data_IF_502854955615
#
_entry.id   IF_502854955615
#
_cell.length_a   1.000
_cell.length_b   1.000
_cell.length_c   1.000
_cell.angle_alpha   90.00
_cell.angle_beta   90.00
_cell.angle_gamma   90.00
#
_symmetry.space_group_name_H-M   'P 1'
#
loop_
_entity.id
_entity.type
_entity.pdbx_description
1 polymer ?
#
# COMPACT_ATOMS: atom_id res chain seq x y z
N UNK A 1 -3.00 -17.52 10.33
CA UNK A 1 -1.69 -16.76 9.46
C UNK A 1 -0.48 -17.80 10.11
N UNK A 2 0.56 -17.94 9.23
CA UNK A 2 1.66 -18.49 9.33
C UNK A 2 3.32 -16.96 10.02
N UNK A 3 3.30 -17.36 11.10
CA UNK A 3 4.60 -16.93 11.62
C UNK A 3 5.52 -15.93 10.59
N UNK A 4 6.22 -14.97 10.81
CA UNK A 4 7.40 -14.61 9.73
C UNK A 4 8.47 -16.04 9.81
N UNK A 5 8.92 -16.36 10.69
CA UNK A 5 10.13 -17.81 11.37
C UNK A 5 9.65 -18.49 9.77
N UNK A 6 8.50 -18.79 10.06
CA UNK A 6 8.00 -19.89 8.89
C UNK A 6 7.70 -19.40 7.04
N UNK A 7 7.62 -17.96 7.09
CA UNK A 7 7.19 -17.42 5.50
C UNK A 7 8.24 -16.95 5.82
N UNK A 8 9.57 -16.59 5.64
CA UNK A 8 10.71 -15.94 5.95
C UNK A 8 10.71 -14.48 5.45
N UNK A 9 9.39 -13.89 5.59
CA UNK A 9 9.54 -12.41 4.91
C UNK A 9 9.40 -12.03 6.68
N UNK A 10 10.12 -10.94 7.02
CA UNK A 10 10.33 -10.62 7.96
C UNK A 10 11.66 -9.25 7.96
N UNK A 11 11.91 -8.75 6.96
CA UNK A 11 11.74 -7.89 7.04
C UNK A 11 11.65 -6.81 5.45
N UNK A 12 11.96 -6.03 4.77
CA UNK A 12 11.73 -5.37 3.38
C UNK A 12 12.54 -6.01 2.44
N UNK A 13 12.10 -5.78 1.38
CA UNK A 13 12.85 -6.76 0.21
C UNK A 13 12.84 -8.07 0.48
N UNK A 14 11.86 -8.84 0.95
CA UNK A 14 12.03 -10.46 0.92
C UNK A 14 10.48 -10.69 0.30
N UNK A 15 10.25 -11.24 -0.83
CA UNK A 15 9.44 -11.87 -1.38
C UNK A 15 8.60 -12.72 -0.41
N UNK A 16 7.46 -12.76 -0.82
CA UNK A 16 6.20 -14.06 -0.33
C UNK A 16 6.66 -15.03 -1.35
N UNK A 17 7.22 -16.28 -0.87
CA UNK A 17 7.62 -17.42 -1.76
C UNK A 17 6.26 -17.83 -2.21
N UNK A 18 5.84 -18.09 -3.51
CA UNK A 18 5.60 -18.35 -4.36
C UNK A 18 4.28 -19.61 -4.03
N UNK A 19 5.09 -20.92 -3.79
CA UNK A 19 3.98 -22.12 -3.15
C UNK A 19 3.47 -21.84 -1.88
N UNK A 20 3.52 -20.49 -1.07
CA UNK A 20 2.66 -20.50 0.02
C UNK A 20 1.46 -20.21 -0.35
N UNK A 21 0.66 -21.71 0.50
CA UNK A 21 -0.93 -21.47 0.45
C UNK A 21 -0.94 -19.49 0.72
N UNK A 22 -1.99 -18.57 0.39
CA UNK A 22 -2.49 -17.45 0.51
C UNK A 22 -4.12 -17.85 1.11
N UNK A 23 -5.10 -17.12 1.55
CA UNK A 23 -6.10 -16.73 1.58
C UNK A 23 -6.75 -16.50 0.28
N UNK A 24 -6.10 -15.56 -0.34
CA UNK A 24 -7.12 -15.91 -2.06
C UNK A 24 -6.64 -16.82 -2.44
N UNK A 25 -5.35 -17.46 -2.49
CA UNK A 25 -5.49 -19.01 -3.46
C UNK A 25 -6.11 -19.93 -2.40
N UNK A 26 -6.49 -20.14 -1.50
CA UNK A 26 -8.17 -20.82 -1.12
C UNK A 26 -9.16 -20.20 -1.42
N UNK A 27 -9.26 -19.19 -1.25
CA UNK A 27 -10.37 -18.25 -1.91
C UNK A 27 -10.93 -18.69 -3.57
N UNK A 28 -9.79 -18.58 -4.39
CA UNK A 28 -10.11 -18.89 -5.96
C UNK A 28 -10.31 -19.79 -5.74
N UNK A 29 -9.68 -20.77 -5.21
CA UNK A 29 -10.02 -22.38 -5.29
C UNK A 29 -11.20 -22.91 -5.18
N UNK A 30 -12.21 -22.43 -4.16
CA UNK A 30 -13.66 -22.44 -3.84
C UNK A 30 -13.91 -21.26 -4.33
N UNK A 31 -13.79 -20.97 -5.56
CA UNK A 31 -14.98 -20.31 -6.74
C UNK A 31 -15.25 -18.93 -6.21
N UNK A 32 -14.19 -18.28 -5.17
CA UNK A 32 -14.65 -16.93 -5.18
C UNK A 32 -13.72 -15.86 -6.14
N UNK A 33 -13.96 -14.64 -7.19
CA UNK A 33 -13.86 -13.64 -7.30
C UNK A 33 -12.55 -13.24 -6.30
N UNK A 34 -10.73 -12.99 -6.86
CA UNK A 34 -10.10 -12.26 -6.12
C UNK A 34 -9.54 -11.52 -6.41
N UNK A 35 -9.04 -10.42 -5.72
CA UNK A 35 -9.03 -8.95 -6.46
C UNK A 35 -8.15 -8.23 -5.12
N UNK A 36 -7.25 -7.33 -5.77
CA UNK A 36 -6.28 -6.81 -4.98
C UNK A 36 -5.72 -5.17 -5.49
N UNK A 37 -6.18 -4.42 -4.86
CA UNK A 37 -5.74 -3.06 -4.97
C UNK A 37 -4.97 -2.03 -4.26
N UNK A 38 -3.57 -1.65 -4.23
CA UNK A 38 -2.91 -0.62 -3.54
C UNK A 38 -1.51 -1.30 -3.89
N UNK A 39 -0.76 -1.15 -2.48
CA UNK A 39 0.52 -1.60 -1.97
C UNK A 39 0.28 -2.73 -2.01
N UNK A 40 1.26 -3.67 -2.66
CA UNK A 40 1.87 -5.17 -2.60
C UNK A 40 2.62 -5.69 -1.59
N UNK A 41 3.70 -4.72 -1.37
CA UNK A 41 5.27 -4.90 -0.62
C UNK A 41 5.96 -6.78 -0.70
N UNK A 42 5.43 -7.66 -1.87
CA UNK A 42 5.41 -8.59 -1.11
C UNK A 42 5.93 -9.25 -2.61
N UNK A 43 6.30 -8.31 -3.49
CA UNK A 43 7.02 -9.23 -4.95
C UNK A 43 8.84 -8.78 -5.03
N UNK A 44 9.22 -8.22 -4.78
CA UNK A 44 10.49 -7.50 -4.59
C UNK A 44 11.74 -8.95 -3.74
N UNK A 45 12.66 -8.93 -4.12
CA UNK A 45 13.30 -9.87 -3.34
C UNK A 45 14.58 -9.17 -3.60
N UNK A 46 15.30 -8.97 -2.77
CA UNK A 46 16.73 -8.59 -2.45
C UNK A 46 17.36 -7.41 -3.53
N UNK A 47 16.92 -6.23 -2.59
CA UNK A 47 17.19 -4.82 -3.94
C UNK A 47 18.36 -4.56 -3.99
N UNK A 48 18.79 -4.37 -5.09
CA UNK A 48 20.67 -4.31 -5.88
C UNK A 48 21.19 -5.40 -6.37
N UNK A 49 20.45 -6.49 -6.01
CA UNK A 49 21.51 -7.87 -6.44
C UNK A 49 21.23 -8.70 -7.44
N UNK A 50 20.72 -7.88 -8.39
CA UNK A 50 20.57 -9.09 -9.76
C UNK A 50 19.24 -9.43 -9.68
N UNK A 51 18.58 -9.35 -8.31
CA UNK A 51 17.69 -10.25 -8.15
C UNK A 51 16.03 -9.37 -8.45
N UNK A 52 14.73 -10.12 -8.44
CA UNK A 52 13.55 -10.23 -9.14
C UNK A 52 12.98 -8.90 -8.14
N UNK A 53 13.45 -7.26 -9.38
CA UNK A 53 13.14 -6.09 -8.30
C UNK A 53 11.40 -5.71 -9.28
N UNK A 54 10.65 -5.48 -8.54
CA UNK A 54 9.28 -5.00 -8.93
C UNK A 54 8.61 -3.69 -8.14
N UNK A 55 9.86 -2.56 -7.77
CA UNK A 55 9.68 -1.67 -7.02
C UNK A 55 8.84 -0.65 -8.36
N UNK A 56 9.68 -0.84 -9.53
CA UNK A 56 9.15 0.17 -10.45
C UNK A 56 8.73 -0.40 -11.67
N UNK A 57 8.32 -1.66 -11.95
CA UNK A 57 8.19 -2.68 -12.43
C UNK A 57 7.15 -3.25 -12.56
N UNK A 58 6.07 -3.70 -13.80
CA UNK A 58 4.48 -4.55 -13.13
C UNK A 58 5.43 -5.78 -12.47
N UNK A 59 4.24 -6.49 -11.14
CA UNK A 59 4.55 -7.54 -10.85
C UNK A 59 3.53 -8.78 -11.49
N UNK A 60 4.61 -9.91 -11.91
CA UNK A 60 3.89 -11.26 -12.46
C UNK A 60 2.85 -11.53 -12.06
N UNK A 61 2.10 -12.88 -12.75
CA UNK A 61 0.97 -13.32 -12.03
C UNK A 61 1.39 -14.26 -10.82
N UNK A 62 2.69 -14.92 -11.29
CA UNK A 62 2.90 -15.57 -9.92
C UNK A 62 2.93 -15.32 -8.90
N UNK A 63 3.34 -13.84 -8.63
CA UNK A 63 3.95 -13.26 -7.14
C UNK A 63 3.01 -12.68 -6.63
N UNK A 64 1.80 -12.53 -7.57
CA UNK A 64 0.39 -11.94 -6.52
C UNK A 64 -0.46 -12.42 -5.93
N UNK A 65 0.28 -13.81 -5.14
CA UNK A 65 -0.49 -14.26 -4.03
C UNK A 65 -1.54 -14.85 -4.07
N UNK A 66 -2.38 -15.36 -5.45
CA UNK A 66 -3.72 -15.73 -5.58
C UNK A 66 -4.90 -14.82 -6.02
N UNK A 67 -4.76 -13.71 -5.94
CA UNK A 67 -5.18 -12.80 -6.87
C UNK A 67 -5.66 -12.58 -8.20
N UNK A 68 -6.52 -13.32 -9.21
CA UNK A 68 -5.85 -13.76 -10.13
C UNK A 68 -7.25 -12.96 -10.88
N UNK A 69 -8.62 -12.73 -10.68
CA UNK A 69 -9.21 -11.72 -11.09
C UNK A 69 -9.20 -10.52 -11.87
N UNK A 70 -9.01 -9.55 -10.13
CA UNK A 70 -8.45 -8.15 -10.15
C UNK A 70 -7.28 -7.82 -9.91
N UNK A 71 -6.41 -7.17 -10.43
CA UNK A 71 -4.90 -6.61 -10.17
C UNK A 71 -4.70 -4.77 -10.50
N UNK A 72 -4.60 -4.31 -9.47
CA UNK A 72 -4.24 -2.73 -9.58
C UNK A 72 -3.43 -2.62 -8.26
N UNK A 73 -1.79 -2.56 -8.99
CA UNK A 73 -0.65 -2.61 -7.71
C UNK A 73 0.53 -2.47 -8.13
N UNK A 74 1.13 -1.69 -7.10
CA UNK A 74 2.74 -1.31 -7.13
C UNK A 74 3.36 -1.96 -6.36
N UNK A 75 4.75 -2.29 -6.02
CA UNK A 75 4.99 -3.37 -5.06
C UNK A 75 5.71 -2.83 -4.08
N UNK A 76 6.12 -1.29 -4.39
CA UNK A 76 6.67 -0.51 -3.55
C UNK A 76 5.47 1.01 -3.49
N UNK A 77 4.46 1.23 -3.25
CA UNK A 77 3.88 2.45 -3.70
C UNK A 77 4.59 3.41 -3.44
N UNK A 78 5.04 3.71 -2.41
CA UNK A 78 5.33 5.21 -2.27
C UNK A 78 6.82 5.53 -3.22
N UNK A 79 6.95 4.80 -3.96
CA UNK A 79 8.17 5.18 -4.97
C UNK A 79 7.56 5.13 -6.19
N UNK A 80 6.34 4.63 -6.30
CA UNK A 80 5.65 4.51 -7.45
C UNK A 80 4.54 6.18 -7.78
N UNK A 81 4.58 6.64 -6.39
CA UNK A 81 3.53 7.41 -6.28
C UNK A 81 3.91 8.54 -5.34
N UNK A 82 3.39 9.81 -5.62
CA UNK A 82 3.23 11.06 -4.27
C UNK A 82 1.72 10.96 -4.29
N UNK A 83 1.67 11.86 -3.28
CA UNK A 83 0.21 11.84 -2.00
C UNK A 83 -1.32 12.06 -2.94
N UNK A 84 -0.50 12.87 -4.43
CA UNK A 84 -1.79 13.52 -5.47
C UNK A 84 -1.36 12.93 -6.97
N UNK A 85 -0.40 12.15 -6.88
CA UNK A 85 0.02 11.76 -8.62
C UNK A 85 0.69 10.42 -8.84
N UNK A 86 0.30 9.61 -9.29
CA UNK A 86 1.84 7.96 -9.68
C UNK A 86 1.21 7.19 -10.74
N UNK A 87 1.57 6.04 -10.64
CA UNK A 87 1.10 4.92 -11.29
C UNK A 87 0.66 3.89 -10.33
N UNK A 88 0.33 2.58 -10.88
CA UNK A 88 0.33 1.46 -10.59
C UNK A 88 0.44 0.66 -11.87
N UNK A 89 0.47 -0.78 -11.71
CA UNK A 89 0.13 -1.52 -13.02
C UNK A 89 -1.01 -2.69 -12.69
N UNK A 90 -1.97 -2.79 -14.23
CA UNK A 90 -3.25 -3.52 -14.19
C UNK A 90 -2.73 -4.97 -14.08
N UNK A 91 -3.65 -5.73 -14.25
CA UNK A 91 -3.79 -7.24 -14.16
C UNK A 91 -2.73 -7.96 -15.65
N UNK A 92 -2.43 -6.54 -16.55
CA UNK A 92 -1.81 -7.01 -17.91
C UNK A 92 -0.56 -6.54 -18.25
N UNK A 93 -0.29 -6.21 -16.63
CA UNK A 93 0.72 -5.38 -16.90
C UNK A 93 0.90 -3.86 -17.43
N UNK A 94 0.03 -3.78 -17.61
CA UNK A 94 -0.03 -2.19 -17.95
C UNK A 94 0.28 -1.35 -16.99
N UNK A 95 0.85 0.02 -17.54
CA UNK A 95 1.26 1.23 -16.56
C UNK A 95 -0.43 2.22 -16.59
N UNK A 96 -0.59 2.22 -15.50
CA UNK A 96 -2.03 3.06 -15.07
C UNK A 96 -1.20 4.37 -14.62
N UNK A 97 -1.37 5.34 -14.78
CA UNK A 97 -1.65 6.65 -14.08
C UNK A 97 -2.69 7.47 -13.52
N UNK A 98 -2.58 8.47 -12.11
CA UNK A 98 -3.66 8.54 -11.80
C UNK A 98 -2.75 10.39 -11.16
N UNK A 99 -3.51 11.35 -11.48
CA UNK A 99 -3.76 12.41 -11.00
C UNK A 99 -4.89 13.08 -10.24
N UNK A 100 -4.87 12.60 -8.60
CA UNK A 100 -5.90 13.08 -7.88
C UNK A 100 -5.20 12.20 -6.45
N UNK A 101 -5.89 12.28 -4.91
CA UNK A 101 -5.58 12.10 -4.15
C UNK A 101 -5.61 10.70 -4.09
N UNK A 102 -4.53 10.09 -3.86
CA UNK A 102 -4.11 8.23 -4.35
C UNK A 102 -4.64 7.74 -3.33
N UNK A 103 -5.55 7.85 -2.05
CA UNK A 103 -6.57 6.94 -1.71
C UNK A 103 -8.06 7.13 -2.64
N UNK A 104 -7.77 8.15 -3.10
CA UNK A 104 -9.24 8.35 -3.81
C UNK A 104 -9.24 7.76 -5.43
N UNK A 105 -7.92 8.00 -5.59
CA UNK A 105 -7.83 6.70 -7.12
C UNK A 105 -7.25 5.52 -6.77
N UNK A 106 -7.52 5.01 -5.78
CA UNK A 106 -7.34 3.12 -5.06
C UNK A 106 -8.33 2.91 -4.83
N UNK A 107 -9.51 4.04 -4.45
CA UNK A 107 -10.75 3.50 -4.06
C UNK A 107 -11.27 3.44 -5.23
N UNK A 108 -11.38 4.04 -6.15
CA UNK A 108 -11.93 4.11 -7.53
C UNK A 108 -11.78 3.09 -8.40
N UNK A 109 -10.55 2.55 -8.32
CA UNK A 109 -9.84 0.84 -8.66
C UNK A 109 -10.85 -0.29 -7.89
N UNK A 110 -10.81 0.29 -6.57
CA UNK A 110 -11.98 -1.15 -6.01
C UNK A 110 -13.61 -0.83 -6.52
N UNK A 111 -13.74 0.00 -6.59
CA UNK A 111 -15.33 0.58 -7.28
C UNK A 111 -15.43 0.02 -8.16
N UNK A 112 -14.69 0.54 -9.32
CA UNK A 112 -14.40 -0.12 -10.69
C UNK A 112 -14.43 -1.91 -10.63
N UNK A 113 -13.79 -2.86 -9.70
CA UNK A 113 -13.81 -4.01 -9.22
C UNK A 113 -15.21 -4.91 -9.01
N UNK A 114 -16.15 -3.48 -8.18
CA UNK A 114 -17.31 -4.23 -7.97
C UNK A 114 -18.37 -3.46 -8.45
N UNK A 115 -18.26 -2.82 -9.66
CA UNK A 115 -18.95 -2.85 -10.73
C UNK A 115 -18.91 -4.02 -11.73
N UNK A 116 -17.97 -4.30 -11.81
CA UNK A 116 -17.56 -4.89 -13.07
C UNK A 116 -17.22 -6.60 -12.57
N UNK A 117 -17.49 -6.55 -11.32
CA UNK A 117 -17.38 -8.40 -11.20
C UNK A 117 -18.41 -8.80 -11.00
N UNK A 118 -18.52 -10.14 -11.54
CA UNK A 118 -19.78 -11.51 -11.60
C UNK A 118 -20.49 -11.67 -10.88
N UNK A 119 -21.33 -10.73 -10.50
CA UNK A 119 -22.54 -11.20 -9.27
C UNK A 119 -23.55 -12.30 -9.16
N UNK A 120 -22.61 -13.38 -9.94
CA UNK A 120 -23.12 -14.90 -9.41
C UNK A 120 -22.42 -15.45 -8.84
N UNK A 121 -21.06 -14.95 -8.36
CA UNK A 121 -19.92 -15.25 -7.61
C UNK A 121 -19.53 -14.53 -6.26
N UNK A 122 -19.12 -15.20 -5.33
CA UNK A 122 -18.45 -14.39 -3.99
C UNK A 122 -17.50 -13.87 -4.72
N UNK A 123 -16.99 -13.13 -3.58
CA UNK A 123 -15.93 -12.43 -4.19
C UNK A 123 -14.65 -11.93 -2.78
N UNK A 124 -12.90 -11.75 -2.74
CA UNK A 124 -12.48 -11.26 -1.87
C UNK A 124 -11.81 -9.88 -2.60
N UNK A 125 -11.68 -9.29 -2.35
CA UNK A 125 -11.17 -7.70 -2.22
C UNK A 125 -10.55 -7.42 -1.37
N UNK A 126 -9.19 -7.44 -1.45
CA UNK A 126 -7.91 -6.72 -0.61
C UNK A 126 -7.97 -5.45 -1.36
N UNK A 127 -8.21 -4.51 -0.28
CA UNK A 127 -7.44 -2.99 -0.70
C UNK A 127 -6.37 -2.76 0.12
N UNK A 128 -5.60 -2.05 -0.40
CA UNK A 128 -4.24 -1.57 0.85
C UNK A 128 -3.70 -0.15 0.88
N UNK A 129 -3.87 0.48 1.36
CA UNK A 129 -3.91 2.29 1.06
C UNK A 129 -2.64 2.08 1.58
N UNK A 130 -1.74 3.18 1.34
CA UNK A 130 -0.49 3.56 2.11
C UNK A 130 -0.54 4.35 3.28
N UNK A 131 -1.68 5.48 3.36
CA UNK A 131 -2.17 6.41 4.04
C UNK A 131 -2.32 5.62 5.66
N UNK A 132 -2.03 5.80 6.75
CA UNK A 132 -1.01 7.69 6.86
C UNK A 132 -0.04 7.64 7.20
N UNK A 133 0.82 7.03 5.68
CA UNK A 133 2.17 7.09 5.78
C UNK A 133 2.48 8.46 5.53
N UNK A 134 3.75 8.72 6.24
CA UNK A 134 4.42 9.99 5.31
C UNK A 134 4.89 9.91 4.19
N UNK A 135 4.62 11.58 3.51
CA UNK A 135 5.40 11.16 2.10
C UNK A 135 6.69 11.92 1.74
N UNK A 136 7.25 10.40 1.64
CA UNK A 136 8.92 10.67 1.46
C UNK A 136 9.53 11.97 0.90
N UNK A 137 9.25 12.19 -0.58
CA UNK A 137 9.55 13.42 -1.33
C UNK A 137 9.35 14.76 -0.77
N UNK A 138 8.24 14.90 0.29
CA UNK A 138 7.48 16.21 1.28
C UNK A 138 7.87 16.18 2.99
N UNK A 139 8.80 14.57 3.18
CA UNK A 139 8.63 14.79 4.50
C UNK A 139 8.13 15.12 5.65
N UNK A 140 6.87 14.71 5.28
CA UNK A 140 5.54 15.14 6.10
C UNK A 140 4.48 14.18 5.30
N UNK A 141 3.57 14.04 6.65
CA UNK A 141 2.09 13.78 6.25
C UNK A 141 1.11 14.54 5.66
N UNK A 142 0.42 13.89 4.50
CA UNK A 142 -0.08 14.56 3.62
C UNK A 142 -1.58 14.13 3.81
N UNK A 143 -2.65 14.72 4.00
CA UNK A 143 -4.14 14.60 3.76
C UNK A 143 -4.85 14.59 2.90
N UNK A 144 -5.81 14.41 2.33
CA UNK A 144 -6.77 15.08 1.11
C UNK A 144 -7.28 16.83 1.50
N UNK A 145 -7.23 18.06 0.88
CA UNK A 145 -7.36 19.12 1.31
C UNK A 145 -8.64 19.55 2.05
N UNK A 146 -9.64 19.04 1.51
CA UNK A 146 -11.26 18.44 1.80
C UNK A 146 -11.04 18.50 3.51
N UNK A 147 -10.06 17.48 3.94
CA UNK A 147 -10.12 17.38 5.56
C UNK A 147 -9.37 18.04 6.29
N UNK A 148 -8.19 18.94 5.61
CA UNK A 148 -7.94 19.55 6.45
C UNK A 148 -8.34 20.55 7.09
N UNK A 149 -9.45 21.57 6.56
CA UNK A 149 -10.74 22.30 7.03
C UNK A 149 -10.88 22.00 8.28
N UNK A 150 -11.81 20.51 7.86
CA UNK A 150 -12.76 19.81 9.19
C UNK A 150 -11.35 19.43 10.22
N UNK A 151 -10.54 19.00 10.68
CA UNK A 151 -9.54 18.16 11.47
C UNK A 151 -8.34 19.40 11.66
N UNK A 152 -7.97 20.52 11.32
CA UNK A 152 -7.32 21.54 11.58
C UNK A 152 -6.93 22.05 12.90
N UNK A 153 -8.05 21.88 13.66
CA UNK A 153 -8.26 21.96 14.86
C UNK A 153 -8.32 20.91 16.24
N UNK A 154 -7.67 19.77 15.70
CA UNK A 154 -8.32 18.25 16.60
C UNK A 154 -7.09 18.44 17.93
N UNK A 155 -8.08 18.10 19.14
CA UNK A 155 -7.15 18.16 20.34
C UNK A 155 -5.84 16.74 20.23
N UNK A 156 -4.53 17.74 20.45
CA UNK A 156 -3.46 16.59 20.19
C UNK A 156 -3.36 16.33 21.55
N UNK A 157 -3.03 14.66 21.73
CA UNK A 157 -3.13 13.74 22.87
C UNK A 157 -2.31 14.57 24.10
N UNK A 158 -2.94 14.39 25.35
CA UNK A 158 -1.34 15.44 26.42
C UNK A 158 -0.05 14.02 26.68
N UNK A 159 -0.25 13.17 26.31
CA UNK A 159 0.80 12.50 25.89
C UNK A 159 1.68 12.35 25.20
N UNK A 160 0.98 12.93 24.06
CA UNK A 160 2.45 13.56 23.51
C UNK A 160 3.14 14.38 23.33
N UNK A 161 2.55 15.48 24.20
CA UNK A 161 3.30 16.59 25.21
C UNK A 161 4.13 16.03 25.82
N UNK A 162 4.17 15.21 26.69
CA UNK A 162 5.04 14.72 27.37
C UNK A 162 6.02 13.77 26.94
N UNK A 163 6.30 13.49 25.67
CA UNK A 163 7.06 12.62 24.86
C UNK A 163 8.45 13.55 24.90
N UNK A 164 8.31 14.93 25.10
CA UNK A 164 9.62 16.15 24.80
C UNK A 164 10.11 15.40 23.04
N UNK A 165 9.81 15.97 22.13
CA UNK A 165 9.89 16.08 20.61
C UNK A 165 11.45 15.97 20.23
N UNK A 166 12.38 16.37 21.19
CA UNK A 166 13.60 16.36 21.24
C UNK A 166 14.28 15.04 20.57
N UNK A 167 14.65 14.28 21.20
CA UNK A 167 14.97 13.06 21.23
C UNK A 167 14.55 12.33 20.44
N UNK A 168 13.65 12.03 19.98
CA UNK A 168 13.23 11.04 18.91
C UNK A 168 13.22 11.66 17.60
N UNK A 169 13.66 13.13 17.52
CA UNK A 169 13.91 13.28 16.11
C UNK A 169 15.27 13.26 15.50
N UNK A 170 16.30 12.37 16.15
CA UNK A 170 17.56 12.56 16.00
C UNK A 170 17.33 10.56 15.30
N UNK A 171 16.53 9.90 15.81
CA UNK A 171 16.49 8.40 15.81
C UNK A 171 15.50 7.98 14.80
N UNK A 172 14.39 8.23 14.34
CA UNK A 172 13.04 7.95 13.97
C UNK A 172 12.60 9.10 12.47
N UNK A 173 13.09 8.59 11.27
CA UNK A 173 12.75 9.50 9.88
C UNK A 173 11.23 9.18 10.15
N UNK A 174 10.13 8.39 10.04
CA UNK A 174 8.82 8.38 10.82
C UNK A 174 8.14 9.71 11.76
N UNK A 175 9.21 9.68 12.29
CA UNK A 175 8.10 10.83 13.53
C UNK A 175 9.03 12.29 13.26
N UNK A 176 10.01 12.76 12.57
CA UNK A 176 10.04 13.89 11.43
C UNK A 176 8.74 13.90 10.81
N UNK A 177 8.39 13.31 9.96
CA UNK A 177 7.05 13.49 9.54
C UNK A 177 5.76 14.03 9.97
N UNK A 178 5.50 13.55 11.26
CA UNK A 178 4.97 13.52 12.09
C UNK A 178 4.90 14.87 12.98
N UNK A 179 5.77 15.43 13.18
CA UNK A 179 6.57 16.88 13.67
C UNK A 179 5.68 17.72 12.85
N UNK A 180 6.04 17.38 11.56
CA UNK A 180 6.27 18.35 10.26
C UNK A 180 4.25 18.42 10.20
N UNK A 181 3.48 17.29 10.53
CA UNK A 181 2.33 17.44 10.22
C UNK A 181 1.62 18.14 11.38
N UNK A 182 2.43 18.41 12.25
CA UNK A 182 1.53 19.17 13.75
C UNK A 182 1.86 20.56 13.13
N UNK A 183 2.73 21.45 12.10
CA UNK A 183 2.86 22.21 12.03
C UNK A 183 1.89 22.74 11.40
N UNK A 184 0.79 21.94 10.50
CA UNK A 184 -0.07 22.48 10.20
C UNK A 184 -1.19 22.83 10.37
N UNK A 185 -1.20 23.37 11.74
CA UNK A 185 -2.06 24.02 12.56
C UNK A 185 -2.17 25.38 12.67
#
# INVERSE_FOLDING_TARGET
GLYSTKTKVFVNAIALPENMTTIAKLLYSNGYQTAYVGKWHLATNGIGNGSEDYIFNPIPKGRRGGYENYWVASDVLELTSDGYKGYLFDKDMNKIEFEKYRVDAITDYALDFLDKKDNNKPFFLFVSYIEPHHQNNKNKYEGPEYSKEKFGNCNIPKDIELLGFGDAKENYPDYLGACHSIDYN
#
